data_IF_783519263160
#
_entry.id   IF_783519263160
#
_cell.length_a   1.000
_cell.length_b   1.000
_cell.length_c   1.000
_cell.angle_alpha   90.00
_cell.angle_beta   90.00
_cell.angle_gamma   90.00
#
_symmetry.space_group_name_H-M   'P 1'
#
loop_
_entity.id
_entity.type
_entity.pdbx_description
1 polymer ?
#
# COMPACT_ATOMS: atom_id res chain seq x y z
N UNK A 1 -11.36 39.22 -11.49
CA UNK A 1 -12.67 39.03 -10.51
C UNK A 1 -12.36 37.73 -10.31
N UNK A 2 -12.32 36.76 -9.46
CA UNK A 2 -12.56 35.21 -9.54
C UNK A 2 -13.90 35.15 -9.02
N UNK A 3 -14.30 34.43 -9.75
CA UNK A 3 -15.49 33.57 -8.96
C UNK A 3 -15.83 32.45 -9.01
N UNK A 4 -15.72 31.91 -7.64
CA UNK A 4 -15.38 30.68 -7.28
C UNK A 4 -16.33 29.18 -7.60
N UNK A 5 -15.40 28.70 -8.29
CA UNK A 5 -16.42 27.04 -8.38
C UNK A 5 -16.56 26.68 -7.11
N UNK A 6 -18.30 26.50 -7.18
CA UNK A 6 -18.89 25.64 -6.13
C UNK A 6 -18.92 24.21 -6.32
N UNK A 7 -17.79 23.79 -6.00
CA UNK A 7 -17.44 22.51 -5.98
C UNK A 7 -17.99 21.64 -4.64
N UNK A 8 -19.29 21.90 -4.20
CA UNK A 8 -19.87 21.16 -2.96
C UNK A 8 -21.05 20.05 -3.14
N UNK A 9 -20.82 18.39 -3.31
CA UNK A 9 -21.16 17.83 -3.37
C UNK A 9 -22.31 17.36 -1.81
N UNK A 10 -23.42 17.96 -1.97
CA UNK A 10 -23.54 17.94 -0.30
C UNK A 10 -24.78 17.21 -0.34
N UNK A 11 -24.89 15.83 -1.57
CA UNK A 11 -25.59 14.48 -1.70
C UNK A 11 -24.88 13.44 -0.89
N UNK A 12 -24.32 13.03 0.36
CA UNK A 12 -23.63 12.03 0.50
C UNK A 12 -22.04 11.84 0.45
N UNK A 13 -21.10 12.84 0.81
CA UNK A 13 -20.15 12.77 0.89
C UNK A 13 -19.27 11.52 1.50
N UNK A 14 -20.32 11.38 2.77
CA UNK A 14 -20.28 9.67 3.60
C UNK A 14 -20.11 8.35 2.83
N UNK A 15 -20.84 8.14 2.19
CA UNK A 15 -21.50 6.97 1.41
C UNK A 15 -20.47 7.24 0.18
N UNK A 16 -19.97 8.35 -0.64
CA UNK A 16 -19.39 8.22 -1.64
C UNK A 16 -17.53 8.37 -1.16
N UNK A 17 -17.26 8.57 0.12
CA UNK A 17 -16.57 8.41 0.88
C UNK A 17 -16.13 6.50 1.31
N UNK A 18 -17.23 6.05 1.50
CA UNK A 18 -16.86 4.95 2.12
C UNK A 18 -16.90 4.29 0.47
N UNK A 19 -17.92 4.20 -0.16
CA UNK A 19 -17.31 3.52 -1.70
C UNK A 19 -15.98 3.74 -2.18
N UNK A 20 -15.23 4.76 -1.92
CA UNK A 20 -14.01 5.04 -2.40
C UNK A 20 -12.83 4.31 -1.80
N UNK A 21 -13.33 4.33 -0.36
CA UNK A 21 -12.58 3.44 0.35
C UNK A 21 -13.11 2.38 0.42
N UNK A 22 -13.61 1.41 0.15
CA UNK A 22 -13.89 -0.11 0.10
C UNK A 22 -12.98 -0.26 -1.65
N UNK A 23 -13.32 0.71 -2.63
CA UNK A 23 -12.43 0.18 -3.84
C UNK A 23 -11.11 0.67 -3.43
N UNK A 24 -10.49 1.94 -2.68
CA UNK A 24 -9.18 1.89 -2.56
C UNK A 24 -8.65 0.78 -1.41
N UNK A 25 -9.32 0.22 -0.83
CA UNK A 25 -9.01 -1.00 -0.12
C UNK A 25 -8.68 -2.26 -1.16
N UNK A 26 -9.73 -2.99 -1.60
CA UNK A 26 -9.38 -3.85 -2.92
C UNK A 26 -8.08 -3.59 -3.20
N UNK A 27 -7.78 -2.46 -3.86
CA UNK A 27 -6.84 -1.95 -4.92
C UNK A 27 -5.04 -2.44 -3.59
N UNK A 28 -5.35 -2.24 -2.82
CA UNK A 28 -4.23 -1.95 -1.52
C UNK A 28 -4.61 -3.85 -1.08
N UNK A 29 -5.60 -4.47 -1.43
CA UNK A 29 -5.01 -5.68 -1.15
C UNK A 29 -4.58 -6.67 -2.43
N UNK A 30 -5.31 -6.23 -3.41
CA UNK A 30 -5.09 -6.96 -4.90
C UNK A 30 -2.89 -6.75 -4.78
N UNK A 31 -3.14 -5.45 -4.75
CA UNK A 31 -1.20 -5.00 -4.84
C UNK A 31 -0.13 -5.69 -3.71
N UNK A 32 -1.01 -5.43 -2.35
CA UNK A 32 -0.75 -6.71 -1.15
C UNK A 32 -0.39 -8.06 -2.20
N UNK A 33 -1.15 -8.71 -2.24
CA UNK A 33 -1.09 -10.13 -2.87
C UNK A 33 -0.11 -9.96 -3.90
N UNK A 34 0.37 -9.08 -4.96
CA UNK A 34 1.27 -9.02 -6.25
C UNK A 34 2.64 -8.57 -5.18
N UNK A 35 2.80 -8.11 -4.02
CA UNK A 35 3.96 -7.91 -3.70
C UNK A 35 4.55 -8.55 -2.39
N UNK A 36 3.61 -9.66 -2.52
CA UNK A 36 4.53 -10.97 -1.56
C UNK A 36 5.18 -11.98 -1.98
N UNK A 37 5.22 -12.16 -3.70
CA UNK A 37 6.63 -12.68 -3.89
C UNK A 37 7.65 -11.74 -4.16
N UNK A 38 7.92 -10.82 -4.30
CA UNK A 38 9.17 -10.47 -4.01
C UNK A 38 9.62 -9.80 -2.48
N UNK A 39 8.76 -10.17 -1.62
CA UNK A 39 9.35 -9.71 0.30
C UNK A 39 9.37 -11.34 0.66
N UNK A 40 8.68 -12.60 0.10
CA UNK A 40 9.59 -13.85 0.27
C UNK A 40 10.91 -13.95 -0.18
N UNK A 41 10.83 -13.70 -1.44
CA UNK A 41 12.09 -13.84 -2.22
C UNK A 41 13.41 -13.10 -0.92
N UNK A 42 13.25 -12.10 -0.42
CA UNK A 42 13.83 -11.13 0.35
C UNK A 42 14.18 -11.97 1.62
N UNK A 43 12.84 -12.88 2.06
CA UNK A 43 12.95 -13.39 3.13
C UNK A 43 13.88 -14.24 2.82
N UNK A 44 13.91 -15.36 2.13
CA UNK A 44 14.61 -16.46 1.48
C UNK A 44 15.83 -15.93 1.12
N UNK A 45 16.36 -14.86 1.26
CA UNK A 45 17.56 -14.19 1.26
C UNK A 45 18.37 -13.94 2.32
N UNK A 46 17.70 -14.13 3.61
CA UNK A 46 17.92 -13.88 4.99
C UNK A 46 17.23 -12.17 5.61
N UNK A 47 16.80 -11.49 4.38
CA UNK A 47 16.40 -10.43 4.81
C UNK A 47 15.14 -10.35 5.51
N UNK A 48 15.03 -10.75 7.21
CA UNK A 48 14.19 -10.91 7.97
C UNK A 48 13.89 -9.59 8.76
N UNK A 49 13.74 -8.58 8.71
CA UNK A 49 13.41 -7.16 9.16
C UNK A 49 12.18 -6.10 8.21
N UNK A 50 11.64 -5.64 8.98
CA UNK A 50 10.55 -4.89 8.18
C UNK A 50 11.62 -3.79 7.47
N UNK A 51 12.55 -3.32 8.24
CA UNK A 51 13.61 -2.23 7.34
C UNK A 51 14.51 -2.78 6.55
N UNK A 52 15.01 -3.98 6.28
CA UNK A 52 15.67 -4.23 5.51
C UNK A 52 14.94 -4.57 4.30
N UNK A 53 13.56 -5.45 4.36
CA UNK A 53 12.48 -5.50 3.47
C UNK A 53 12.47 -4.60 2.62
N UNK A 54 12.05 -3.02 3.38
CA UNK A 54 12.00 -1.67 2.74
C UNK A 54 13.20 -1.35 1.99
N UNK A 55 14.38 -1.63 2.86
CA UNK A 55 15.52 -1.17 1.92
C UNK A 55 15.74 -2.17 0.54
N UNK A 56 15.56 -3.24 0.55
CA UNK A 56 16.01 -3.80 -0.67
C UNK A 56 14.90 -4.01 -1.67
N UNK A 57 13.73 -3.55 -1.24
CA UNK A 57 13.11 -2.98 -2.39
C UNK A 57 13.14 -1.72 -2.95
N UNK A 58 13.24 -1.23 -2.35
CA UNK A 58 14.09 0.57 -2.56
C UNK A 58 15.04 0.65 -3.68
N UNK A 59 15.89 -0.49 -3.03
CA UNK A 59 17.56 -0.97 -3.51
C UNK A 59 17.35 -1.27 -4.92
N UNK A 60 16.40 -2.58 -5.31
CA UNK A 60 15.95 -2.88 -6.39
C UNK A 60 14.82 -1.75 -7.45
N UNK A 61 14.67 -0.34 -6.73
CA UNK A 61 13.89 0.33 -7.85
C UNK A 61 12.35 -0.21 -8.00
N UNK A 62 11.97 -1.07 -6.75
CA UNK A 62 10.61 -1.56 -6.61
C UNK A 62 9.71 -0.01 -6.13
N UNK A 63 8.60 0.20 -6.60
CA UNK A 63 7.73 1.56 -6.07
C UNK A 63 6.49 0.75 -5.48
N UNK A 64 6.26 1.64 -4.61
CA UNK A 64 4.58 1.61 -3.82
C UNK A 64 3.84 1.55 -5.13
N UNK A 65 2.48 1.06 -4.70
CA UNK A 65 1.01 1.74 -5.79
C UNK A 65 1.37 3.28 -6.09
N UNK A 66 1.65 3.82 -5.16
CA UNK A 66 1.88 5.24 -5.58
C UNK A 66 2.56 5.73 -5.54
N UNK A 67 3.58 5.20 -6.50
CA UNK A 67 4.38 5.96 -7.22
C UNK A 67 6.15 6.12 -5.90
N UNK A 68 5.97 5.83 -4.51
CA UNK A 68 6.46 6.46 -3.57
C UNK A 68 7.14 5.40 -3.37
N UNK A 69 8.66 5.77 -2.49
CA UNK A 69 9.63 4.71 -2.04
C UNK A 69 8.93 3.62 -0.58
N UNK A 70 9.16 2.77 -0.14
CA UNK A 70 9.41 1.56 0.74
C UNK A 70 9.57 2.00 1.72
N UNK A 71 8.62 2.17 3.16
CA UNK A 71 8.67 2.82 4.26
C UNK A 71 8.37 0.97 5.34
N UNK A 72 9.50 1.22 6.27
CA UNK A 72 8.48 0.47 7.34
C UNK A 72 7.42 0.08 7.44
N UNK A 73 6.60 1.35 7.45
CA UNK A 73 5.22 1.37 7.46
C UNK A 73 4.70 0.56 6.84
N UNK A 74 4.85 0.67 5.22
CA UNK A 74 4.64 0.39 4.11
C UNK A 74 4.74 -1.29 4.02
N UNK A 75 5.38 -1.83 4.72
CA UNK A 75 6.01 -3.42 4.51
C UNK A 75 5.14 -3.59 5.88
N UNK A 76 5.01 -3.12 7.06
CA UNK A 76 3.78 -3.89 8.01
C UNK A 76 2.82 -4.34 7.53
N UNK A 77 2.19 -3.20 7.12
CA UNK A 77 0.70 -2.58 6.10
C UNK A 77 0.62 -3.87 5.37
N UNK A 78 1.53 -4.03 4.23
CA UNK A 78 1.51 -5.29 3.49
C UNK A 78 1.64 -6.60 3.96
N UNK A 79 2.35 -6.63 4.72
CA UNK A 79 2.42 -8.09 5.30
C UNK A 79 1.20 -8.45 6.55
N UNK A 80 0.68 -7.37 7.16
CA UNK A 80 -0.78 -7.10 7.85
C UNK A 80 -2.19 -7.18 7.01
N UNK A 81 -1.71 -7.25 5.80
CA UNK A 81 -3.06 -7.56 4.86
C UNK A 81 -3.15 -8.85 3.78
N UNK A 82 -1.61 -9.09 4.43
CA UNK A 82 -1.61 -10.79 3.35
C UNK A 82 -2.33 -11.55 4.53
N UNK A 83 -2.83 -12.75 4.06
CA UNK A 83 -3.28 -13.95 4.74
C UNK A 83 -1.90 -14.74 5.39
N UNK A 84 -0.52 -14.65 4.98
CA UNK A 84 0.46 -15.03 5.31
C UNK A 84 1.41 -14.10 6.54
N UNK A 85 0.86 -14.53 8.04
CA UNK A 85 1.89 -13.91 8.59
C UNK A 85 3.15 -14.61 9.23
N UNK A 86 3.38 -15.36 8.60
CA UNK A 86 4.60 -16.73 8.87
C UNK A 86 6.16 -15.80 8.42
N UNK A 87 5.83 -14.71 7.13
CA UNK A 87 6.82 -13.91 6.79
C UNK A 87 7.17 -13.09 7.62
N UNK A 88 7.18 -12.83 8.80
CA UNK A 88 7.75 -12.10 10.10
C UNK A 88 6.48 -11.88 11.19
#
# INVERSE_FOLDING_TARGET
>A
KVTGTRLGNRVNPAEAAALGRAVSVAEADRFAASMMAPVEQLYREGIVSYRGIAKALNSRGVRTARGGSWQVSNVRNLIARSSRKDVL
#
